data_IF_825433464820
#
_entry.id   IF_825433464820
#
_cell.length_a   1.000
_cell.length_b   1.000
_cell.length_c   1.000
_cell.angle_alpha   90.00
_cell.angle_beta   90.00
_cell.angle_gamma   90.00
#
_symmetry.space_group_name_H-M   'P 1'
#
loop_
_entity.id
_entity.type
_entity.pdbx_description
1 polymer ?
#
# COMPACT_ATOMS: atom_id res chain seq x y z
N UNK A 1 -11.28 23.71 -11.64
CA UNK A 1 -12.28 22.55 -11.07
C UNK A 1 -11.95 22.61 -9.66
N UNK A 2 -12.14 22.51 -8.66
CA UNK A 2 -11.38 22.30 -7.45
C UNK A 2 -11.23 21.36 -6.66
N UNK A 3 -10.38 20.74 -6.12
CA UNK A 3 -10.36 19.45 -5.30
C UNK A 3 -11.48 18.83 -4.56
N UNK A 4 -12.26 20.42 -3.78
CA UNK A 4 -13.40 20.03 -3.24
C UNK A 4 -14.32 19.17 -3.83
N UNK A 5 -14.69 19.94 -5.16
CA UNK A 5 -15.46 19.66 -6.74
C UNK A 5 -15.54 18.28 -7.03
N UNK A 6 -14.46 17.90 -6.78
CA UNK A 6 -14.29 16.34 -7.65
C UNK A 6 -13.91 15.35 -6.01
N UNK A 7 -13.81 15.79 -5.26
CA UNK A 7 -13.54 14.69 -3.73
C UNK A 7 -15.37 14.48 -3.62
N UNK A 8 -16.25 15.91 -3.94
CA UNK A 8 -17.71 15.81 -3.97
C UNK A 8 -18.60 14.91 -4.70
N UNK A 9 -18.14 14.73 -6.23
CA UNK A 9 -18.72 14.45 -7.46
C UNK A 9 -18.36 12.59 -7.02
N UNK A 10 -17.28 12.47 -6.49
CA UNK A 10 -16.64 10.77 -6.67
C UNK A 10 -17.54 10.48 -5.20
N UNK A 11 -17.63 11.27 -4.26
CA UNK A 11 -18.45 10.83 -2.79
C UNK A 11 -20.26 10.26 -3.37
N UNK A 12 -20.09 10.75 -4.00
CA UNK A 12 -21.61 9.93 -4.79
C UNK A 12 -21.65 9.12 -5.68
N UNK A 13 -20.46 9.15 -6.53
CA UNK A 13 -20.55 7.94 -7.44
C UNK A 13 -20.18 6.65 -6.75
N UNK A 14 -19.56 6.48 -5.34
CA UNK A 14 -18.93 5.95 -4.41
C UNK A 14 -19.67 5.72 -2.88
N UNK A 15 -20.93 6.36 -2.65
CA UNK A 15 -21.71 6.26 -1.64
C UNK A 15 -22.27 4.92 -1.35
N UNK A 16 -22.51 4.73 -2.59
CA UNK A 16 -23.56 3.57 -3.06
C UNK A 16 -25.00 3.60 -3.21
N UNK A 17 -25.58 3.15 -3.81
CA UNK A 17 -27.21 3.31 -4.46
C UNK A 17 -27.68 3.62 -2.79
N UNK A 18 -28.99 4.26 -3.37
CA UNK A 18 -30.22 4.86 -2.32
C UNK A 18 -30.89 3.47 -2.40
N UNK A 19 -30.78 3.16 -1.09
CA UNK A 19 -31.95 1.48 -1.03
C UNK A 19 -33.48 2.18 -0.49
N UNK A 20 -34.45 1.47 -0.60
CA UNK A 20 -35.65 1.64 -0.31
C UNK A 20 -36.36 -0.09 0.48
N UNK A 21 -36.22 0.13 1.56
CA UNK A 21 -37.00 -0.76 2.51
C UNK A 21 -38.42 -1.27 1.84
N UNK A 22 -38.47 -2.38 1.10
CA UNK A 22 -40.27 -2.83 0.99
C UNK A 22 -40.58 -3.66 1.76
N UNK A 23 -41.81 -3.71 2.26
CA UNK A 23 -42.75 -4.43 3.29
C UNK A 23 -43.01 -5.63 2.52
N UNK A 24 -42.83 -6.88 2.62
CA UNK A 24 -43.85 -7.84 1.54
C UNK A 24 -44.92 -8.32 2.39
N UNK A 25 -44.35 -8.97 3.32
CA UNK A 25 -45.73 -9.40 4.36
C UNK A 25 -46.31 -8.27 5.21
N UNK A 26 -47.54 -8.64 5.74
CA UNK A 26 -48.31 -7.08 6.76
C UNK A 26 -48.54 -7.84 7.75
N UNK A 27 -48.42 -9.29 8.34
CA UNK A 27 -48.79 -10.16 9.00
C UNK A 27 -47.27 -9.94 9.76
N UNK A 28 -47.55 -10.00 11.02
CA UNK A 28 -45.99 -9.62 12.42
C UNK A 28 -46.26 -11.08 12.50
N UNK A 29 -45.72 -11.49 11.95
CA UNK A 29 -44.43 -12.79 12.59
C UNK A 29 -43.17 -12.09 12.49
N UNK A 30 -42.58 -12.42 14.03
CA UNK A 30 -41.75 -11.63 14.39
C UNK A 30 -40.08 -12.18 13.59
N UNK A 31 -40.18 -12.04 12.29
CA UNK A 31 -39.26 -12.86 11.55
C UNK A 31 -38.94 -11.37 10.82
N UNK A 32 -37.74 -10.78 10.86
CA UNK A 32 -37.47 -9.61 10.61
C UNK A 32 -37.10 -9.60 9.06
N UNK A 33 -36.23 -10.78 8.86
CA UNK A 33 -35.52 -10.80 7.10
C UNK A 33 -36.83 -11.45 6.33
N UNK A 34 -37.49 -12.19 7.06
CA UNK A 34 -39.25 -12.29 6.06
C UNK A 34 -39.89 -10.83 5.43
N UNK A 35 -39.71 -9.96 6.64
CA UNK A 35 -41.14 -9.19 6.49
C UNK A 35 -40.30 -7.70 5.55
N UNK A 36 -38.90 -7.56 5.54
CA UNK A 36 -39.01 -6.60 4.68
C UNK A 36 -37.51 -6.72 3.83
N UNK A 37 -37.93 -6.37 2.17
CA UNK A 37 -36.70 -6.75 1.37
C UNK A 37 -35.86 -5.05 1.74
N UNK A 38 -34.52 -5.46 1.80
CA UNK A 38 -34.04 -3.78 1.10
C UNK A 38 -33.32 -4.02 -0.45
N UNK A 39 -33.92 -2.99 -1.33
CA UNK A 39 -34.08 -3.09 -2.35
C UNK A 39 -33.55 -1.71 -2.63
N UNK A 40 -32.54 -1.99 -3.66
CA UNK A 40 -31.82 -0.83 -4.55
C UNK A 40 -32.86 0.05 -5.52
N UNK A 41 -32.99 1.31 -4.97
CA UNK A 41 -33.40 2.35 -5.93
C UNK A 41 -32.49 2.32 -7.51
N UNK A 42 -33.07 2.16 -8.26
CA UNK A 42 -32.53 2.99 -9.76
C UNK A 42 -33.10 3.54 -10.27
N UNK A 43 -33.10 4.78 -10.46
CA UNK A 43 -33.98 5.75 -11.42
C UNK A 43 -33.99 5.43 -12.98
N UNK A 44 -35.77 5.85 -13.51
CA UNK A 44 -35.48 5.96 -14.70
C UNK A 44 -34.53 5.86 -15.63
N UNK A 45 -33.62 6.78 -15.89
CA UNK A 45 -32.58 7.69 -16.80
C UNK A 45 -31.32 6.30 -16.62
N UNK A 46 -31.34 5.82 -15.09
CA UNK A 46 -30.25 4.83 -15.21
C UNK A 46 -30.70 3.55 -15.55
N UNK A 47 -31.82 2.80 -15.13
CA UNK A 47 -32.65 2.05 -15.85
C UNK A 47 -32.87 1.52 -17.26
N UNK A 48 -32.87 2.42 -17.88
CA UNK A 48 -32.70 2.80 -19.45
C UNK A 48 -31.27 2.71 -20.22
N UNK A 49 -30.40 3.28 -19.35
CA UNK A 49 -28.99 2.81 -19.49
C UNK A 49 -28.31 1.75 -19.40
N UNK A 50 -29.23 1.02 -18.41
CA UNK A 50 -28.67 -0.58 -18.18
C UNK A 50 -29.21 -1.48 -19.32
N UNK A 51 -30.57 -1.09 -19.37
CA UNK A 51 -31.41 -1.87 -20.83
C UNK A 51 -30.96 -1.96 -21.73
N UNK A 52 -30.27 -0.41 -21.90
CA UNK A 52 -29.50 -0.02 -23.53
C UNK A 52 -28.51 -1.17 -23.37
N UNK A 53 -27.46 -1.33 -22.27
CA UNK A 53 -26.12 -2.10 -21.72
C UNK A 53 -24.88 -0.59 -22.04
N UNK A 54 -25.45 0.37 -22.00
CA UNK A 54 -24.41 1.50 -22.06
C UNK A 54 -23.51 1.61 -20.77
N UNK A 55 -22.14 1.64 -21.45
CA UNK A 55 -21.29 1.71 -20.07
C UNK A 55 -21.67 2.90 -19.54
N UNK A 56 -21.42 2.85 -18.61
CA UNK A 56 -22.29 3.72 -16.48
C UNK A 56 -20.78 4.61 -16.30
N UNK A 57 -19.46 3.23 -16.27
CA UNK A 57 -18.38 4.12 -15.53
C UNK A 57 -17.21 2.66 -16.04
N UNK A 58 -16.25 3.43 -16.67
CA UNK A 58 -14.76 2.71 -16.82
C UNK A 58 -13.46 3.35 -15.73
N UNK A 59 -12.96 2.29 -15.06
CA UNK A 59 -11.93 2.67 -14.13
C UNK A 59 -9.89 2.35 -15.52
N UNK A 60 -9.98 3.61 -15.72
CA UNK A 60 -8.72 4.28 -16.57
C UNK A 60 -7.38 3.60 -16.09
N UNK A 61 -7.33 3.06 -14.89
CA UNK A 61 -6.29 2.52 -14.36
C UNK A 61 -6.19 1.79 -13.52
N UNK A 62 -5.32 0.27 -13.12
CA UNK A 62 -5.15 -0.67 -12.28
C UNK A 62 -4.32 -0.01 -10.67
N UNK A 63 -5.60 0.31 -9.85
CA UNK A 63 -4.82 0.62 -8.23
C UNK A 63 -3.94 -0.55 -7.77
N UNK A 64 -2.91 -0.71 -7.71
CA UNK A 64 -1.39 -1.80 -7.10
C UNK A 64 -1.74 -1.32 -5.57
N UNK A 65 -1.84 -2.29 -4.97
CA UNK A 65 -1.80 -1.93 -3.54
C UNK A 65 -0.17 -2.52 -2.83
N UNK A 66 0.83 -2.14 -2.66
CA UNK A 66 1.67 -3.29 -2.22
C UNK A 66 2.09 -3.13 -0.56
N UNK A 67 2.28 -4.35 -0.17
CA UNK A 67 1.84 -4.79 1.32
C UNK A 67 3.58 -4.30 1.42
N UNK A 68 3.46 -3.85 3.08
CA UNK A 68 4.75 -3.50 3.69
C UNK A 68 4.61 -3.85 5.32
N UNK A 69 5.61 -5.11 5.56
CA UNK A 69 5.84 -6.03 6.76
C UNK A 69 7.12 -5.67 7.29
N UNK A 70 7.06 -5.87 8.41
CA UNK A 70 8.83 -5.97 9.11
C UNK A 70 8.86 -7.67 8.88
N UNK A 71 10.04 -8.22 9.16
CA UNK A 71 10.51 -9.89 9.00
C UNK A 71 8.91 -10.67 10.25
N UNK A 72 8.46 -11.51 9.36
CA UNK A 72 7.35 -12.51 9.80
C UNK A 72 6.05 -11.92 10.88
N UNK A 73 5.99 -10.50 10.45
CA UNK A 73 4.73 -10.25 11.05
C UNK A 73 4.03 -9.25 9.82
N UNK A 74 3.72 -10.15 8.56
CA UNK A 74 3.28 -10.66 7.45
C UNK A 74 1.17 -10.73 8.39
N UNK A 75 0.61 -10.03 7.44
CA UNK A 75 -0.74 -9.90 7.43
C UNK A 75 -1.52 -11.08 6.80
N UNK A 76 -2.14 -11.46 8.05
CA UNK A 76 -3.15 -13.14 7.59
C UNK A 76 -4.50 -12.87 8.18
N UNK A 77 -4.76 -13.58 7.17
CA UNK A 77 -6.80 -13.52 7.41
C UNK A 77 -6.98 -14.61 7.64
N UNK A 78 -7.44 -15.27 8.93
CA UNK A 78 -8.11 -16.46 9.32
C UNK A 78 -9.72 -16.28 9.13
N UNK A 79 -10.25 -18.01 9.72
CA UNK A 79 -11.55 -18.13 10.21
C UNK A 79 -11.51 -18.43 11.65
N UNK A 80 -12.62 -18.14 12.47
CA UNK A 80 -11.65 -18.32 13.99
C UNK A 80 -11.78 -20.26 14.26
N UNK A 81 -10.94 -20.66 14.53
CA UNK A 81 -10.76 -22.16 14.64
C UNK A 81 -9.92 -22.84 13.56
N UNK A 82 -9.44 -21.99 12.27
CA UNK A 82 -8.23 -22.24 11.81
C UNK A 82 -7.17 -21.61 11.59
N UNK A 83 -6.69 -21.02 12.93
CA UNK A 83 -5.44 -20.04 13.17
C UNK A 83 -4.55 -21.07 12.43
N UNK A 84 -4.24 -22.10 12.76
CA UNK A 84 -2.86 -23.22 12.94
C UNK A 84 -3.03 -23.56 11.43
N UNK A 85 -4.03 -23.75 10.24
CA UNK A 85 -3.95 -23.83 8.61
C UNK A 85 -3.75 -22.55 8.18
N UNK A 86 -4.32 -21.25 8.60
CA UNK A 86 -3.76 -19.92 7.88
C UNK A 86 -2.53 -19.61 8.15
N UNK A 87 -1.56 -20.18 9.19
CA UNK A 87 -0.54 -19.43 9.51
C UNK A 87 0.35 -20.73 8.59
N UNK A 88 -0.01 -22.04 8.29
CA UNK A 88 1.18 -23.06 7.61
C UNK A 88 1.16 -22.72 6.10
N UNK A 89 -0.57 -22.16 5.70
CA UNK A 89 -0.82 -21.54 4.00
C UNK A 89 -0.09 -20.56 3.62
N UNK A 90 -0.06 -19.46 5.01
CA UNK A 90 0.55 -18.43 4.99
C UNK A 90 2.26 -18.48 4.53
N UNK A 91 3.09 -19.30 5.54
CA UNK A 91 4.58 -19.62 5.18
C UNK A 91 4.74 -19.73 3.92
N UNK A 92 4.05 -20.80 2.85
CA UNK A 92 4.09 -21.16 1.89
C UNK A 92 3.82 -20.33 0.96
N UNK A 93 3.14 -19.26 1.32
CA UNK A 93 2.72 -18.05 0.18
C UNK A 93 3.76 -16.95 0.25
N UNK A 94 4.62 -16.35 -0.80
CA UNK A 94 5.00 -15.38 -0.68
C UNK A 94 4.40 -13.90 -0.69
N UNK A 95 4.30 -12.81 -0.18
CA UNK A 95 3.59 -11.48 0.00
C UNK A 95 4.24 -10.89 -1.17
N UNK A 96 3.96 -10.01 -1.50
CA UNK A 96 4.25 -9.00 -2.55
C UNK A 96 6.18 -8.58 -2.68
N UNK A 97 6.09 -8.25 -1.35
CA UNK A 97 7.32 -8.03 -0.85
C UNK A 97 8.31 -8.96 -1.03
N UNK A 98 8.12 -9.86 -0.13
CA UNK A 98 9.15 -11.58 -0.26
C UNK A 98 8.94 -11.59 -1.35
N UNK A 99 8.42 -11.83 -2.78
CA UNK A 99 8.09 -12.17 -4.02
C UNK A 99 9.31 -11.33 -4.72
N UNK A 100 9.15 -10.18 -4.05
CA UNK A 100 10.34 -8.98 -5.12
C UNK A 100 11.29 -8.92 -4.57
N UNK A 101 11.98 -9.56 -3.20
CA UNK A 101 13.36 -10.09 -2.98
C UNK A 101 13.78 -11.32 -3.97
N UNK A 102 12.69 -12.23 -3.88
CA UNK A 102 13.19 -13.89 -4.99
C UNK A 102 12.90 -13.16 -6.25
N UNK A 103 12.38 -12.24 -6.69
CA UNK A 103 12.93 -11.66 -8.15
C UNK A 103 13.94 -11.10 -8.49
N UNK A 104 14.83 -10.09 -7.47
CA UNK A 104 16.10 -9.33 -7.65
C UNK A 104 16.95 -10.94 -7.56
N UNK A 105 16.92 -11.77 -6.39
CA UNK A 105 17.96 -12.79 -7.24
C UNK A 105 17.83 -13.36 -8.18
N UNK A 106 16.40 -13.61 -9.46
CA UNK A 106 16.96 -14.26 -10.37
C UNK A 106 16.38 -13.41 -11.30
N UNK A 107 16.31 -11.97 -10.93
CA UNK A 107 16.18 -11.17 -12.66
C UNK A 107 16.69 -9.90 -12.58
N UNK A 108 18.39 -9.73 -13.23
CA UNK A 108 19.27 -8.13 -13.00
C UNK A 108 18.41 -6.93 -13.30
N UNK A 109 17.08 -6.81 -14.12
CA UNK A 109 16.73 -6.09 -14.69
C UNK A 109 15.79 -5.49 -13.44
N UNK A 110 15.03 -6.42 -12.78
CA UNK A 110 14.68 -5.66 -11.30
C UNK A 110 15.16 -5.00 -10.87
N UNK A 111 16.30 -5.42 -10.74
CA UNK A 111 17.58 -4.79 -9.73
C UNK A 111 17.67 -3.24 -9.52
N UNK A 112 17.42 -2.67 -10.95
CA UNK A 112 17.12 -1.57 -11.32
C UNK A 112 16.22 -0.34 -10.63
N UNK A 113 14.95 -1.27 -10.07
CA UNK A 113 13.81 -0.15 -9.28
C UNK A 113 13.62 -0.71 -8.19
N UNK A 114 13.67 0.53 -7.55
CA UNK A 114 12.91 0.39 -5.92
C UNK A 114 11.46 -0.49 -5.97
N UNK A 115 11.70 -1.03 -5.16
CA UNK A 115 9.97 -1.92 -4.73
C UNK A 115 8.86 -1.03 -5.00
N UNK A 116 8.72 0.47 -4.89
CA UNK A 116 7.32 1.05 -5.00
C UNK A 116 7.34 1.17 -7.17
N UNK A 117 8.66 0.83 -7.96
CA UNK A 117 8.53 1.20 -9.36
C UNK A 117 7.92 -0.24 -9.83
N UNK A 118 8.46 -1.59 -9.00
CA UNK A 118 8.37 -2.75 -9.56
C UNK A 118 6.70 -3.08 -10.29
N UNK A 119 5.69 -2.35 -10.16
CA UNK A 119 3.99 -2.75 -10.69
C UNK A 119 4.00 -2.32 -12.30
N UNK A 120 4.97 -1.18 -11.87
CA UNK A 120 4.72 -0.43 -13.24
C UNK A 120 6.09 -2.02 -14.65
N UNK A 121 6.73 -2.08 -14.33
CA UNK A 121 7.44 -3.14 -14.95
C UNK A 121 7.03 -4.85 -14.82
N UNK A 122 6.51 -5.37 -13.56
CA UNK A 122 5.93 -6.42 -13.29
C UNK A 122 4.86 -6.52 -13.17
N UNK A 123 4.12 -7.90 -13.46
CA UNK A 123 2.78 -8.01 -12.78
C UNK A 123 3.08 -9.25 -11.64
N UNK A 124 1.95 -9.07 -10.94
CA UNK A 124 2.05 -10.00 -9.33
C UNK A 124 1.50 -10.51 -10.08
N UNK A 125 1.36 -12.07 -10.09
CA UNK A 125 1.02 -13.45 -10.48
C UNK A 125 0.45 -14.22 -8.58
N UNK A 126 -0.56 -13.35 -8.31
CA UNK A 126 -1.30 -14.28 -7.36
C UNK A 126 -1.56 -15.85 -7.15
N UNK A 127 -1.67 -16.59 -8.11
CA UNK A 127 -2.09 -17.81 -8.11
C UNK A 127 0.01 -18.61 -7.73
N UNK A 128 0.95 -18.11 -8.51
CA UNK A 128 2.33 -18.54 -8.08
C UNK A 128 2.71 -17.57 -7.15
N UNK A 129 2.16 -16.79 -6.64
CA UNK A 129 2.77 -15.50 -5.47
C UNK A 129 3.89 -15.16 -6.22
N UNK A 130 4.29 -14.96 -7.04
CA UNK A 130 5.55 -14.78 -7.77
C UNK A 130 5.39 -13.14 -8.95
N UNK A 131 6.32 -12.34 -9.48
CA UNK A 131 6.55 -11.75 -9.96
C UNK A 131 6.77 -11.92 -11.53
N UNK A 132 6.21 -11.30 -12.16
CA UNK A 132 6.02 -11.61 -13.96
C UNK A 132 6.29 -10.75 -14.69
N UNK A 133 7.52 -10.29 -15.68
CA UNK A 133 7.68 -9.36 -16.75
C UNK A 133 5.82 -8.59 -17.12
N UNK A 134 5.96 -7.86 -17.20
CA UNK A 134 4.77 -7.02 -17.66
C UNK A 134 5.07 -7.08 -18.98
N UNK A 135 3.96 -7.25 -19.66
CA UNK A 135 3.93 -7.35 -21.54
C UNK A 135 3.21 -5.91 -22.10
N UNK A 136 2.17 -5.64 -21.09
CA UNK A 136 1.17 -4.18 -21.49
C UNK A 136 0.74 -3.42 -20.25
N UNK A 137 0.15 -2.15 -20.68
CA UNK A 137 -0.51 -1.62 -19.55
C UNK A 137 0.59 -0.60 -19.17
N UNK A 138 1.41 -0.62 -19.01
CA UNK A 138 3.00 0.10 -17.85
C UNK A 138 2.28 1.58 -17.57
N UNK A 139 1.67 2.25 -18.47
CA UNK A 139 1.35 3.74 -18.43
C UNK A 139 -0.04 3.66 -17.80
N UNK A 140 -0.58 2.54 -17.49
CA UNK A 140 -2.13 2.67 -16.85
C UNK A 140 -2.16 1.91 -15.38
N UNK A 141 -1.14 2.09 -14.68
CA UNK A 141 -1.09 1.49 -13.42
C UNK A 141 -0.97 2.75 -12.56
N UNK A 142 -1.16 2.53 -11.31
CA UNK A 142 -1.25 3.22 -10.10
C UNK A 142 -0.83 2.18 -8.93
N UNK A 143 0.56 2.85 -8.49
CA UNK A 143 1.10 2.26 -7.72
C UNK A 143 0.77 3.03 -6.26
N UNK A 144 0.82 2.37 -4.73
CA UNK A 144 0.18 2.92 -3.46
C UNK A 144 1.03 1.71 -3.02
N UNK A 145 1.58 2.29 -1.88
CA UNK A 145 1.89 1.33 -0.51
C UNK A 145 0.87 1.49 0.69
N UNK A 146 0.63 0.41 1.58
CA UNK A 146 -0.06 0.57 2.62
C UNK A 146 0.02 1.79 3.45
N UNK A 147 -0.75 2.66 3.97
CA UNK A 147 -0.36 3.76 5.36
C UNK A 147 0.12 2.81 6.54
N UNK A 148 1.21 2.96 7.14
CA UNK A 148 1.88 2.92 8.30
C UNK A 148 2.37 4.29 9.20
N UNK A 149 2.04 4.03 10.44
CA UNK A 149 2.39 4.54 11.31
C UNK A 149 3.58 4.98 10.99
N UNK A 150 3.87 6.73 11.44
CA UNK A 150 5.10 7.08 11.72
C UNK A 150 6.00 6.84 12.50
N UNK A 151 5.40 6.18 13.70
CA UNK A 151 6.22 5.62 14.55
C UNK A 151 6.72 4.44 14.35
N UNK A 152 7.56 3.94 14.49
CA UNK A 152 8.36 2.41 14.54
C UNK A 152 8.94 2.50 13.58
N UNK A 153 9.76 0.87 13.22
CA UNK A 153 10.64 0.23 12.43
C UNK A 153 10.23 -0.14 11.29
N UNK A 154 9.19 -0.06 10.99
CA UNK A 154 8.09 -0.16 9.79
C UNK A 154 7.95 0.97 8.62
N UNK A 155 8.10 2.69 9.05
CA UNK A 155 8.24 3.54 9.06
C UNK A 155 9.20 3.77 8.07
N UNK A 156 10.80 2.82 8.64
CA UNK A 156 11.69 3.30 7.95
C UNK A 156 11.87 2.34 7.06
N UNK A 157 11.51 0.82 7.22
CA UNK A 157 11.31 -0.12 6.10
C UNK A 157 10.84 0.70 5.21
N UNK A 158 9.47 0.97 5.14
CA UNK A 158 8.60 1.78 4.02
C UNK A 158 9.54 2.88 3.17
N UNK A 159 10.12 3.56 4.35
CA UNK A 159 11.32 4.45 3.48
C UNK A 159 12.65 3.57 2.24
N UNK A 160 12.82 2.84 3.04
CA UNK A 160 13.93 2.12 1.96
C UNK A 160 13.39 1.51 1.26
N UNK A 161 12.10 0.82 1.35
CA UNK A 161 11.34 0.87 0.10
C UNK A 161 11.37 1.36 -1.10
N UNK A 162 11.09 2.76 -1.22
CA UNK A 162 10.53 3.72 -1.92
C UNK A 162 12.18 4.19 -2.63
N UNK A 163 13.36 4.07 -1.68
CA UNK A 163 14.55 4.12 -2.49
C UNK A 163 15.79 3.21 -2.49
N UNK A 164 15.43 2.45 -2.19
CA UNK A 164 16.85 1.27 -1.79
C UNK A 164 16.45 0.21 -3.06
N UNK A 165 17.40 0.36 -4.40
CA UNK A 165 17.19 -1.12 -5.54
C UNK A 165 17.39 -1.72 -5.01
N UNK A 166 16.88 -3.20 -6.01
CA UNK A 166 17.55 -4.68 -5.71
C UNK A 166 18.36 -5.50 -4.53
N UNK A 167 17.18 -4.60 -3.58
CA UNK A 167 17.51 -5.94 -2.16
C UNK A 167 16.69 -7.01 -2.65
N UNK A 168 17.76 -8.06 -1.89
CA UNK A 168 17.37 -9.65 -1.85
C UNK A 168 17.00 -10.07 -0.97
N UNK A 169 16.82 -9.67 0.34
CA UNK A 169 16.44 -9.76 1.51
C UNK A 169 16.35 -8.33 2.69
N UNK A 170 15.29 -9.01 3.68
CA UNK A 170 15.33 -7.46 4.44
C UNK A 170 16.66 -7.18 5.48
N UNK A 171 17.49 -7.90 5.67
CA UNK A 171 19.12 -7.52 5.68
C UNK A 171 19.60 -6.32 4.45
N UNK A 172 19.75 -7.05 2.97
CA UNK A 172 19.97 -6.09 2.39
C UNK A 172 19.58 -4.80 2.41
N UNK A 173 18.28 -4.59 2.91
CA UNK A 173 17.54 -2.82 2.62
C UNK A 173 17.92 -2.69 3.63
N UNK A 174 18.66 -3.35 4.89
CA UNK A 174 19.81 -2.20 6.10
C UNK A 174 21.12 -2.15 5.88
N UNK A 175 21.22 -2.87 4.72
CA UNK A 175 23.31 -2.95 4.31
C UNK A 175 23.11 -1.30 3.65
N UNK A 176 24.32 -0.40 4.59
CA UNK A 176 24.36 0.94 3.55
C UNK A 176 26.01 0.72 3.47
N UNK A 177 26.19 1.12 2.01
CA UNK A 177 27.99 0.79 1.78
C UNK A 177 29.09 -0.16 2.88
N UNK A 178 27.75 -1.78 2.57
CA UNK A 178 28.64 -2.75 2.83
C UNK A 178 28.54 -3.18 4.29
N UNK A 179 28.29 -2.18 4.75
CA UNK A 179 27.74 -2.06 7.01
C UNK A 179 26.30 -2.92 7.17
N UNK A 180 26.09 -3.94 7.32
CA UNK A 180 24.73 -4.05 8.00
C UNK A 180 24.23 -3.57 9.10
N UNK A 181 22.97 -2.94 9.34
CA UNK A 181 22.54 -2.32 10.51
C UNK A 181 22.16 -2.90 11.13
N UNK A 182 21.40 -2.97 12.58
CA UNK A 182 20.56 -3.69 13.43
C UNK A 182 19.10 -3.14 12.98
N UNK A 183 19.01 -2.10 12.66
CA UNK A 183 17.87 -1.39 12.57
C UNK A 183 17.82 -0.46 11.28
N UNK A 184 16.61 -0.36 10.82
CA UNK A 184 15.96 0.18 9.15
C UNK A 184 15.84 1.62 9.71
N UNK A 185 15.77 2.17 11.04
CA UNK A 185 15.95 3.41 11.00
C UNK A 185 17.79 3.88 10.83
N UNK A 186 18.59 3.07 11.31
CA UNK A 186 19.89 3.58 11.68
C UNK A 186 19.93 3.53 9.36
N UNK A 187 19.89 2.49 9.22
CA UNK A 187 20.15 2.30 7.44
C UNK A 187 19.59 3.63 6.86
N UNK A 188 18.31 4.51 7.53
CA UNK A 188 17.70 5.16 6.79
C UNK A 188 18.21 6.17 7.21
N UNK A 189 18.95 6.57 7.86
CA UNK A 189 19.84 7.95 8.86
C UNK A 189 21.30 7.76 8.22
N UNK A 190 22.15 6.74 7.87
CA UNK A 190 23.14 6.49 6.81
C UNK A 190 23.03 6.70 5.51
N UNK A 191 21.93 6.76 5.05
CA UNK A 191 21.59 6.57 3.81
C UNK A 191 20.89 8.54 3.34
N UNK A 192 21.03 9.58 4.63
CA UNK A 192 20.39 10.70 4.77
C UNK A 192 18.74 11.09 4.19
N UNK A 193 18.12 9.95 4.98
CA UNK A 193 16.76 9.89 4.03
C UNK A 193 16.43 10.52 5.52
N UNK A 194 16.91 11.00 6.46
CA UNK A 194 16.15 11.69 7.89
C UNK A 194 16.70 12.61 7.82
N UNK A 195 15.56 13.57 8.21
CA UNK A 195 16.49 14.91 8.55
C UNK A 195 16.76 14.73 10.00
N UNK A 196 17.97 15.23 10.38
CA UNK A 196 18.81 14.99 11.96
C UNK A 196 19.12 16.61 11.99
N UNK A 197 19.10 17.13 13.12
CA UNK A 197 19.58 18.34 13.83
C UNK A 197 20.86 18.14 14.37
N UNK A 198 21.73 17.21 13.58
CA UNK A 198 23.23 16.73 13.39
C UNK A 198 23.67 18.20 13.01
N UNK A 199 23.06 19.04 11.67
CA UNK A 199 23.79 20.27 11.08
C UNK A 199 23.48 20.87 12.15
N UNK A 200 22.49 21.38 13.11
CA UNK A 200 22.49 22.46 13.74
C UNK A 200 22.94 22.49 15.33
N UNK A 201 23.22 20.70 15.72
CA UNK A 201 24.44 20.91 16.49
C UNK A 201 25.68 20.94 16.25
N UNK A 202 26.30 20.68 15.30
CA UNK A 202 27.79 20.81 14.74
C UNK A 202 27.89 22.01 14.55
N UNK A 203 26.87 23.17 14.13
CA UNK A 203 26.86 24.75 14.04
C UNK A 203 27.02 25.22 15.25
N UNK A 204 25.98 25.19 16.10
CA UNK A 204 26.10 25.15 18.01
C UNK A 204 27.61 24.69 18.22
N UNK A 205 28.09 23.93 18.13
CA UNK A 205 29.47 23.23 18.80
C UNK A 205 30.45 24.45 18.40
N UNK A 206 30.36 24.63 16.92
CA UNK A 206 31.52 25.20 16.00
C UNK A 206 31.52 26.95 16.86
N UNK A 207 29.88 27.02 17.08
CA UNK A 207 29.46 28.51 17.19
C UNK A 207 30.30 28.54 18.63
N UNK A 208 30.17 27.77 19.65
CA UNK A 208 30.94 27.51 20.73
C UNK A 208 32.38 27.85 20.86
N UNK A 209 32.44 26.80 20.28
CA UNK A 209 34.26 27.16 19.72
C UNK A 209 35.43 28.34 19.45
N UNK A 210 34.52 28.76 18.29
CA UNK A 210 34.64 30.24 18.12
C UNK A 210 34.33 31.54 18.75
N UNK A 211 34.66 31.92 19.98
CA UNK A 211 34.82 32.76 21.15
C UNK A 211 34.23 34.07 20.22
N UNK A 212 33.35 34.51 21.34
CA UNK A 212 32.67 35.48 21.09
C UNK A 212 33.74 37.19 21.00
N UNK A 213 34.15 38.01 20.62
CA UNK A 213 34.72 39.16 20.66
C UNK A 213 35.02 39.90 21.83
N UNK A 214 36.20 39.69 22.34
CA UNK A 214 36.82 40.87 23.48
C UNK A 214 35.72 42.01 23.50
N UNK A 215 34.67 42.45 24.95
CA UNK A 215 34.03 43.18 25.03
C UNK A 215 35.34 44.37 25.36
N UNK A 216 35.46 45.43 24.48
CA UNK A 216 36.02 46.71 25.03
C UNK A 216 35.53 47.88 26.46
#
# INVERSE_FOLDING_TARGET
MTIKSVKYLYKYIYKGHDCANVVINEQVNHDEINTFLNCRYVSAPEALWRIFEYSLSDMSHNIIRLQVHLPDNQMIYFVEGEEQAALDRAAQRDTHLTAWFKLNVENEQARHYPYVEIPYHFVFDSKHCKWKVRQRGSNKVIVRMFKVSPIGEIFYLRMLLLHVRGAVSFEDLRTVNGTVFNLFREACSQLGLLQDDAEWRNTLTEAAATRLPNQI
#
